data_IF_479275432698
#
_entry.id   IF_479275432698
#
_cell.length_a   1.000
_cell.length_b   1.000
_cell.length_c   1.000
_cell.angle_alpha   90.00
_cell.angle_beta   90.00
_cell.angle_gamma   90.00
#
_symmetry.space_group_name_H-M   'P 1'
#
loop_
_entity.id
_entity.type
_entity.pdbx_description
1 polymer ?
#
# COMPACT_ATOMS: atom_id res chain seq x y z
N UNK A 1 41.84 6.99 -90.54
CA UNK A 1 42.09 6.37 -89.15
C UNK A 1 39.99 6.37 -89.00
N UNK A 2 40.10 5.10 -88.41
CA UNK A 2 38.48 4.77 -88.09
C UNK A 2 38.90 4.29 -86.71
N UNK A 3 37.96 5.28 -85.34
CA UNK A 3 37.87 4.86 -84.43
C UNK A 3 36.35 3.95 -84.06
N UNK A 4 36.91 2.87 -83.47
CA UNK A 4 35.99 2.08 -83.49
C UNK A 4 35.18 2.26 -81.92
N UNK A 5 34.14 2.59 -81.82
CA UNK A 5 33.07 3.14 -80.40
C UNK A 5 33.04 1.65 -80.32
N UNK A 6 33.16 1.20 -78.87
CA UNK A 6 32.72 -0.15 -77.92
C UNK A 6 31.79 0.59 -77.02
N UNK A 7 30.37 0.32 -77.47
CA UNK A 7 28.98 0.25 -76.60
C UNK A 7 28.99 -0.59 -75.82
N UNK A 8 29.73 -0.62 -74.44
CA UNK A 8 29.11 -1.82 -73.86
C UNK A 8 27.38 -1.89 -73.57
N UNK A 9 26.75 -2.71 -73.67
CA UNK A 9 25.54 -2.76 -73.41
C UNK A 9 25.12 -3.17 -72.32
N UNK A 10 24.83 -2.52 -71.28
CA UNK A 10 24.11 -3.30 -69.81
C UNK A 10 23.27 -3.92 -69.89
N UNK A 11 23.14 -5.70 -69.80
CA UNK A 11 22.48 -6.29 -69.89
C UNK A 11 21.41 -6.35 -68.29
N UNK A 12 20.67 -5.39 -68.65
CA UNK A 12 19.32 -5.84 -67.98
C UNK A 12 19.03 -7.10 -67.50
N UNK A 13 19.67 -7.85 -66.14
CA UNK A 13 19.14 -9.26 -65.59
C UNK A 13 18.19 -9.32 -64.95
N UNK A 14 17.13 -9.42 -65.06
CA UNK A 14 15.44 -9.73 -64.59
C UNK A 14 15.98 -10.60 -63.25
N UNK A 15 14.93 -10.04 -62.08
CA UNK A 15 15.21 -11.03 -60.69
C UNK A 15 14.65 -12.59 -61.47
N UNK A 16 15.27 -13.67 -61.02
CA UNK A 16 15.15 -14.88 -61.13
C UNK A 16 13.68 -15.02 -60.72
N UNK A 17 13.06 -16.04 -60.80
CA UNK A 17 11.88 -17.22 -59.80
C UNK A 17 12.69 -17.27 -58.72
N UNK A 18 13.91 -18.34 -58.44
CA UNK A 18 14.46 -18.57 -57.53
C UNK A 18 15.04 -17.39 -56.57
N UNK A 19 15.31 -15.92 -57.14
CA UNK A 19 15.50 -15.02 -56.19
C UNK A 19 13.87 -14.57 -55.44
N UNK A 20 13.13 -14.56 -56.08
CA UNK A 20 11.68 -14.24 -55.12
C UNK A 20 11.34 -15.19 -53.72
N UNK A 21 11.74 -16.40 -54.53
CA UNK A 21 11.60 -18.05 -53.64
C UNK A 21 12.64 -17.57 -52.26
N UNK A 22 14.00 -17.07 -52.68
CA UNK A 22 15.17 -16.97 -51.65
C UNK A 22 14.68 -16.09 -50.77
N UNK A 23 13.76 -14.96 -51.41
CA UNK A 23 13.77 -13.59 -50.66
C UNK A 23 12.59 -14.05 -49.35
N UNK A 24 11.26 -14.53 -49.71
CA UNK A 24 10.48 -14.85 -49.72
C UNK A 24 11.08 -16.14 -48.11
N UNK A 25 11.63 -16.85 -48.65
CA UNK A 25 11.76 -17.51 -47.74
C UNK A 25 12.85 -17.04 -46.38
N UNK A 26 13.83 -16.07 -46.56
CA UNK A 26 14.82 -15.28 -45.86
C UNK A 26 13.98 -14.51 -44.71
N UNK A 27 12.46 -14.22 -45.59
CA UNK A 27 11.89 -12.82 -44.81
C UNK A 27 10.88 -13.97 -44.33
N UNK A 28 10.31 -15.10 -44.39
CA UNK A 28 9.57 -16.11 -43.49
C UNK A 28 10.04 -16.27 -41.81
N UNK A 29 11.57 -16.58 -42.60
CA UNK A 29 12.57 -16.65 -41.22
C UNK A 29 12.53 -15.65 -40.34
N UNK A 30 12.54 -14.58 -40.89
CA UNK A 30 12.75 -13.24 -40.13
C UNK A 30 11.70 -13.33 -39.43
N UNK A 31 10.45 -13.08 -40.05
CA UNK A 31 9.20 -13.14 -39.25
C UNK A 31 9.05 -13.50 -37.98
N UNK A 32 9.10 -15.21 -38.25
CA UNK A 32 9.03 -16.08 -37.16
C UNK A 32 10.22 -15.69 -35.88
N UNK A 33 11.41 -15.03 -36.10
CA UNK A 33 12.29 -15.01 -35.82
C UNK A 33 11.66 -13.75 -34.96
N UNK A 34 10.86 -12.77 -35.04
CA UNK A 34 10.45 -11.45 -34.68
C UNK A 34 9.32 -11.98 -33.59
N UNK A 35 8.34 -12.69 -34.09
CA UNK A 35 7.53 -12.58 -33.52
C UNK A 35 8.15 -13.98 -32.19
N UNK A 36 9.07 -14.59 -32.41
CA UNK A 36 9.59 -15.14 -30.88
C UNK A 36 10.17 -14.10 -30.43
N UNK A 37 10.74 -13.41 -30.84
CA UNK A 37 11.11 -12.27 -29.32
C UNK A 37 10.65 -11.19 -28.77
N UNK A 38 9.43 -10.88 -29.61
CA UNK A 38 7.98 -10.40 -29.26
C UNK A 38 7.86 -11.34 -28.21
N UNK A 39 7.36 -12.54 -28.21
CA UNK A 39 6.55 -13.72 -27.22
C UNK A 39 7.88 -13.41 -26.06
N UNK A 40 9.19 -13.28 -26.40
CA UNK A 40 10.51 -13.45 -24.87
C UNK A 40 10.09 -11.98 -24.12
N UNK A 41 9.86 -11.01 -24.80
CA UNK A 41 10.03 -9.93 -24.28
C UNK A 41 8.39 -9.67 -23.16
N UNK A 42 7.29 -10.17 -23.79
CA UNK A 42 6.39 -10.18 -22.58
C UNK A 42 6.44 -11.04 -22.17
N UNK A 43 6.62 -12.34 -22.00
CA UNK A 43 7.04 -13.07 -20.90
C UNK A 43 7.96 -12.14 -19.90
N UNK A 44 9.13 -11.68 -20.53
CA UNK A 44 10.11 -10.72 -19.55
C UNK A 44 9.04 -10.02 -18.93
N UNK A 45 8.32 -9.30 -19.45
CA UNK A 45 7.26 -7.98 -18.59
C UNK A 45 6.57 -8.63 -17.63
N UNK A 46 5.75 -9.66 -17.88
CA UNK A 46 5.27 -10.19 -17.31
C UNK A 46 5.99 -10.77 -15.73
N UNK A 47 7.16 -11.47 -15.74
CA UNK A 47 7.97 -11.77 -14.90
C UNK A 47 8.22 -10.57 -14.44
N UNK A 48 8.36 -9.14 -14.39
CA UNK A 48 8.78 -8.55 -14.11
C UNK A 48 7.57 -7.86 -13.45
N UNK A 49 6.54 -7.85 -14.05
CA UNK A 49 5.37 -7.29 -13.00
C UNK A 49 5.13 -7.98 -11.67
N UNK A 50 5.48 -9.75 -11.91
CA UNK A 50 4.84 -10.34 -11.07
C UNK A 50 6.13 -10.06 -9.91
N UNK A 51 7.43 -9.82 -9.68
CA UNK A 51 8.38 -9.50 -8.62
C UNK A 51 8.09 -8.11 -8.53
N UNK A 52 7.47 -6.59 -9.52
CA UNK A 52 7.34 -5.78 -8.74
C UNK A 52 6.43 -5.81 -7.81
N UNK A 53 5.09 -6.87 -7.68
CA UNK A 53 3.69 -7.07 -7.62
C UNK A 53 4.62 -7.51 -5.83
N UNK A 54 5.19 -8.84 -6.20
CA UNK A 54 6.11 -8.90 -4.98
C UNK A 54 6.85 -8.61 -3.61
N UNK A 55 7.45 -7.27 -4.43
CA UNK A 55 7.85 -6.22 -3.45
C UNK A 55 6.49 -5.62 -2.53
N UNK A 56 5.77 -5.18 -3.13
CA UNK A 56 4.56 -4.47 -2.62
C UNK A 56 4.31 -5.39 -1.44
N UNK A 57 3.88 -6.51 -2.07
CA UNK A 57 3.25 -7.27 -1.16
C UNK A 57 4.21 -7.43 0.08
N UNK A 58 5.65 -7.54 0.09
CA UNK A 58 6.58 -7.80 1.12
C UNK A 58 6.03 -6.79 1.64
N UNK A 59 6.16 -5.35 1.36
CA UNK A 59 6.46 -4.12 1.96
C UNK A 59 5.06 -3.87 2.66
N UNK A 60 4.05 -4.47 2.46
CA UNK A 60 2.72 -4.36 3.20
C UNK A 60 2.69 -4.96 4.36
N UNK A 61 3.38 -6.40 3.88
CA UNK A 61 3.69 -7.40 4.95
C UNK A 61 5.09 -6.90 6.24
N UNK A 62 5.29 -5.91 5.78
CA UNK A 62 6.46 -5.62 6.60
C UNK A 62 6.13 -4.10 7.27
N UNK A 63 5.32 -3.71 6.48
CA UNK A 63 4.50 -2.25 7.22
C UNK A 63 3.37 -2.56 8.44
N UNK A 64 2.87 -3.81 8.10
CA UNK A 64 2.09 -4.48 9.29
C UNK A 64 2.56 -4.64 10.47
N UNK A 65 4.08 -5.43 10.66
CA UNK A 65 4.91 -5.64 11.64
C UNK A 65 5.59 -3.93 12.17
N UNK A 66 5.71 -3.34 11.60
CA UNK A 66 6.48 -1.91 11.49
C UNK A 66 5.27 -0.72 13.04
N UNK A 67 3.98 -1.02 12.58
CA UNK A 67 3.28 -0.48 13.45
C UNK A 67 2.55 -1.12 14.72
N UNK A 68 3.11 -2.26 14.68
CA UNK A 68 3.29 -2.71 15.98
C UNK A 68 3.61 -2.45 17.20
N UNK A 69 3.45 -1.97 18.28
CA UNK A 69 3.58 -1.59 19.82
C UNK A 69 4.89 -2.09 19.99
N UNK A 70 4.73 -3.33 20.25
CA UNK A 70 6.02 -4.39 20.61
C UNK A 70 5.86 -5.49 19.13
N UNK A 71 7.41 -6.14 19.13
CA UNK A 71 7.75 -7.05 18.08
C UNK A 71 8.22 -8.17 19.16
N UNK A 72 8.16 -9.38 18.54
CA UNK A 72 8.68 -11.04 19.47
C UNK A 72 9.04 -11.17 18.28
N UNK A 73 10.41 -12.07 18.96
CA UNK A 73 10.79 -13.32 17.73
C UNK A 73 9.63 -14.09 17.23
N UNK A 74 9.64 -14.57 16.39
CA UNK A 74 8.14 -15.40 15.54
C UNK A 74 8.46 -15.43 13.68
N UNK A 75 8.22 -16.55 13.75
CA UNK A 75 7.74 -17.21 12.76
C UNK A 75 6.33 -16.79 11.67
N UNK A 76 5.82 -16.68 11.40
CA UNK A 76 4.27 -16.28 11.10
C UNK A 76 4.05 -16.45 9.10
N UNK A 77 3.22 -17.28 8.66
CA UNK A 77 2.88 -17.36 7.52
C UNK A 77 1.45 -17.33 6.73
N UNK A 78 1.51 -16.86 5.44
CA UNK A 78 -0.02 -16.90 5.29
C UNK A 78 -0.07 -16.41 3.89
N UNK A 79 -1.78 -16.50 3.16
CA UNK A 79 -1.79 -15.86 1.98
C UNK A 79 -2.70 -14.59 2.12
N UNK A 80 -2.53 -13.99 0.60
CA UNK A 80 -3.07 -12.93 0.68
C UNK A 80 -4.49 -13.05 0.25
N UNK A 81 -5.15 -11.73 0.33
CA UNK A 81 -6.82 -11.85 -0.42
C UNK A 81 -6.97 -12.41 -1.73
N UNK A 82 -8.28 -12.09 -2.18
CA UNK A 82 -8.56 -12.91 -3.36
C UNK A 82 -7.93 -12.16 -4.62
N UNK A 83 -7.52 -10.91 -4.27
CA UNK A 83 -6.87 -10.19 -5.95
C UNK A 83 -5.29 -10.65 -6.04
N UNK A 84 -4.59 -11.23 -4.69
CA UNK A 84 -3.28 -11.77 -4.53
C UNK A 84 -3.22 -13.32 -4.23
N UNK A 85 -4.56 -13.83 -4.26
CA UNK A 85 -4.71 -15.69 -4.18
C UNK A 85 -3.38 -16.16 -4.30
N UNK A 86 -2.57 -15.87 -6.09
CA UNK A 86 -1.18 -16.37 -6.36
C UNK A 86 -0.24 -16.11 -5.61
N UNK A 87 0.06 -15.71 -4.71
CA UNK A 87 1.00 -15.13 -3.76
C UNK A 87 0.72 -15.62 -2.02
N UNK A 88 1.70 -16.34 -1.68
CA UNK A 88 2.03 -16.94 -0.05
C UNK A 88 3.29 -15.69 0.33
N UNK A 89 2.97 -15.73 1.58
CA UNK A 89 4.51 -14.73 2.11
C UNK A 89 5.10 -15.96 3.84
N UNK A 90 5.68 -15.35 4.46
CA UNK A 90 6.21 -16.09 5.15
C UNK A 90 7.07 -14.57 6.17
N UNK A 91 6.49 -14.41 7.07
CA UNK A 91 7.34 -13.78 7.96
C UNK A 91 8.30 -13.70 8.94
N UNK A 92 9.94 -13.76 9.14
CA UNK A 92 10.33 -14.01 10.15
C UNK A 92 11.11 -12.42 10.91
N UNK A 93 11.02 -12.69 12.42
CA UNK A 93 11.37 -11.61 13.15
C UNK A 93 12.60 -12.28 13.71
N UNK A 94 13.77 -11.87 13.59
CA UNK A 94 14.93 -12.34 14.91
C UNK A 94 14.38 -11.39 16.06
N UNK A 95 15.04 -11.83 17.19
CA UNK A 95 16.00 -11.05 18.38
C UNK A 95 16.29 -9.53 17.92
N UNK A 96 16.07 -8.97 18.80
CA UNK A 96 16.76 -7.99 18.89
C UNK A 96 18.14 -7.68 18.76
N UNK A 97 18.93 -6.92 17.83
CA UNK A 97 19.92 -6.25 18.04
C UNK A 97 20.59 -5.79 19.23
N UNK A 98 22.38 -5.85 19.12
CA UNK A 98 22.90 -4.49 20.38
C UNK A 98 22.62 -3.10 20.48
N UNK A 99 21.76 -2.77 19.22
CA UNK A 99 21.17 -1.27 18.99
C UNK A 99 19.71 -1.61 19.25
N UNK A 100 18.55 -2.67 19.41
CA UNK A 100 17.37 -2.79 19.77
C UNK A 100 16.86 -2.86 18.35
N UNK A 101 17.20 -3.10 17.21
CA UNK A 101 16.51 -3.35 15.63
C UNK A 101 16.40 -4.77 16.18
N UNK A 102 14.99 -5.07 15.62
CA UNK A 102 14.26 -6.39 15.22
C UNK A 102 14.36 -6.63 13.78
N UNK A 103 15.15 -7.56 13.04
CA UNK A 103 15.83 -7.94 12.06
C UNK A 103 14.31 -8.34 11.83
N UNK A 104 14.22 -8.02 10.50
CA UNK A 104 12.58 -8.86 10.04
C UNK A 104 12.94 -8.87 8.16
N UNK A 105 13.05 -10.39 8.02
CA UNK A 105 12.72 -11.00 6.52
C UNK A 105 11.29 -11.59 6.57
N UNK A 106 10.90 -10.98 5.62
CA UNK A 106 9.50 -11.35 4.93
C UNK A 106 9.90 -11.89 3.35
N UNK A 107 9.36 -12.96 3.22
CA UNK A 107 9.35 -13.92 1.78
C UNK A 107 8.67 -14.02 1.36
N UNK A 108 7.88 -13.57 -0.17
CA UNK A 108 6.89 -13.68 -0.69
C UNK A 108 7.08 -14.56 -1.38
N UNK A 109 5.99 -15.83 -2.46
CA UNK A 109 6.31 -16.76 -2.81
C UNK A 109 5.14 -16.76 -3.76
N UNK A 110 5.49 -17.02 -4.84
CA UNK A 110 4.49 -17.20 -6.05
C UNK A 110 5.05 -18.77 -7.13
N UNK A 111 3.62 -18.72 -8.26
CA UNK A 111 4.18 -20.06 -8.80
C UNK A 111 4.06 -21.06 -8.11
N UNK A 112 3.50 -21.44 -7.18
CA UNK A 112 3.45 -23.13 -6.33
C UNK A 112 5.12 -23.18 -5.68
N UNK A 113 5.65 -21.67 -5.65
CA UNK A 113 7.02 -21.83 -4.72
C UNK A 113 7.96 -22.00 -5.14
N UNK A 114 7.91 -21.84 -6.97
CA UNK A 114 8.83 -21.94 -8.18
C UNK A 114 9.66 -20.71 -8.01
N UNK A 115 9.30 -19.67 -7.86
CA UNK A 115 9.71 -18.44 -7.61
C UNK A 115 9.37 -17.81 -6.13
N UNK A 116 10.32 -17.04 -5.61
CA UNK A 116 10.46 -15.83 -4.16
C UNK A 116 10.95 -14.59 -4.64
N UNK A 117 10.68 -13.37 -3.58
CA UNK A 117 11.12 -12.61 -3.40
C UNK A 117 11.57 -12.06 -1.81
N UNK A 118 12.08 -11.71 -1.33
CA UNK A 118 13.11 -11.64 0.10
C UNK A 118 12.94 -10.34 0.20
N UNK A 119 12.56 -9.72 0.80
CA UNK A 119 12.66 -8.23 1.85
C UNK A 119 13.45 -8.41 2.94
N UNK A 120 14.44 -7.87 3.19
CA UNK A 120 15.49 -8.25 4.50
C UNK A 120 15.25 -6.23 5.33
N UNK A 121 14.55 -6.13 6.49
CA UNK A 121 14.63 -4.68 7.16
C UNK A 121 14.62 -5.14 8.50
N UNK A 122 15.23 -3.90 9.16
CA UNK A 122 15.16 -3.87 10.65
C UNK A 122 14.25 -2.63 11.45
N UNK A 123 13.50 -3.18 12.16
CA UNK A 123 12.55 -2.40 13.14
C UNK A 123 12.85 -2.15 14.23
N UNK A 124 12.37 -0.85 14.91
CA UNK A 124 12.04 -0.37 16.02
C UNK A 124 10.53 -0.23 16.13
N UNK A 125 10.66 -0.64 17.34
CA UNK A 125 8.78 -0.83 17.92
C UNK A 125 8.89 0.94 18.37
N UNK A 126 7.67 1.32 17.79
CA UNK A 126 7.28 2.59 18.59
C UNK A 126 6.21 2.69 19.57
N UNK A 127 7.16 3.42 20.98
CA UNK A 127 6.12 3.00 21.92
C UNK A 127 4.84 4.23 21.48
N UNK A 128 3.51 4.09 22.20
CA UNK A 128 2.45 4.64 21.66
C UNK A 128 2.65 6.16 23.17
N UNK A 129 2.34 7.25 22.86
CA UNK A 129 2.80 8.33 23.72
C UNK A 129 1.40 8.10 24.68
N UNK A 130 2.23 7.99 26.10
CA UNK A 130 1.05 8.09 26.94
C UNK A 130 0.07 8.52 26.98
N UNK A 131 -1.18 8.35 27.65
CA UNK A 131 -2.14 8.79 27.61
C UNK A 131 -2.00 10.19 28.04
N UNK A 132 -2.50 11.49 26.96
CA UNK A 132 -2.52 12.36 27.38
C UNK A 132 -3.45 12.67 29.20
N UNK A 133 -2.61 12.90 30.21
CA UNK A 133 -3.77 13.18 31.23
C UNK A 133 -5.06 13.74 30.86
N UNK A 134 -6.15 13.25 30.65
CA UNK A 134 -7.43 13.29 31.01
C UNK A 134 -7.28 14.84 31.14
N UNK A 135 -7.77 15.92 30.74
CA UNK A 135 -8.08 17.17 31.53
C UNK A 135 -9.25 17.27 32.34
N UNK A 136 -8.64 16.87 33.65
CA UNK A 136 -9.07 16.57 34.96
C UNK A 136 -10.22 18.23 34.95
N UNK A 137 -11.41 18.08 34.98
CA UNK A 137 -12.39 19.14 34.74
C UNK A 137 -11.76 19.85 35.69
N UNK A 138 -11.60 20.91 35.95
CA UNK A 138 -11.17 22.27 36.21
C UNK A 138 -12.51 22.98 36.88
N UNK A 139 -13.64 21.80 36.98
CA UNK A 139 -14.82 22.78 37.74
C UNK A 139 -14.70 22.78 39.03
N UNK A 140 -13.90 24.35 39.37
CA UNK A 140 -13.77 24.34 40.51
C UNK A 140 -15.25 24.43 41.51
N UNK A 141 -14.80 23.52 42.66
CA UNK A 141 -15.53 23.65 43.64
C UNK A 141 -16.18 24.83 44.15
N UNK A 142 -17.39 25.00 43.85
CA UNK A 142 -17.59 26.48 44.09
C UNK A 142 -17.87 26.20 46.02
N UNK A 143 -17.11 27.57 46.74
CA UNK A 143 -17.46 27.29 48.01
C UNK A 143 -18.90 27.34 48.57
N UNK A 144 -19.53 26.57 49.27
CA UNK A 144 -20.65 26.39 49.98
C UNK A 144 -20.96 27.97 50.78
N UNK A 145 -21.86 28.59 50.81
CA UNK A 145 -22.19 30.01 51.85
C UNK A 145 -22.82 29.26 52.81
N UNK A 146 -21.97 29.17 54.25
CA UNK A 146 -22.49 28.85 55.42
C UNK A 146 -23.53 29.16 55.60
N UNK A 147 -24.52 28.69 56.58
CA UNK A 147 -25.73 28.97 57.35
C UNK A 147 -25.04 30.22 57.99
N UNK A 148 -26.06 30.97 58.13
CA UNK A 148 -26.49 32.19 59.03
C UNK A 148 -28.17 32.06 59.66
N UNK A 149 -27.90 31.31 61.20
CA UNK A 149 -29.12 31.91 61.97
C UNK A 149 -29.86 33.29 62.07
N UNK A 150 -30.80 33.29 62.42
CA UNK A 150 -31.47 34.20 63.20
C UNK A 150 -32.22 35.11 62.11
N UNK A 151 -33.52 34.95 62.40
CA UNK A 151 -34.63 36.30 63.09
C UNK A 151 -34.09 37.45 62.69
N UNK A 152 -35.68 38.21 62.32
CA UNK A 152 -35.87 39.80 62.18
C UNK A 152 -36.70 40.19 61.50
N UNK A 153 -38.14 40.12 61.67
CA UNK A 153 -38.94 41.45 61.27
C UNK A 153 -39.15 42.41 60.83
N UNK A 154 -40.07 42.37 59.77
CA UNK A 154 -40.95 43.85 59.49
C UNK A 154 -40.91 44.26 58.23
N UNK A 155 -42.04 43.97 58.10
CA UNK A 155 -43.08 45.58 57.22
C UNK A 155 -43.28 45.53 55.38
N UNK A 156 -44.27 44.93 55.24
CA UNK A 156 -45.37 45.77 54.36
C UNK A 156 -44.90 46.07 53.04
N UNK A 157 -46.42 45.60 52.25
CA UNK A 157 -46.71 46.53 50.81
C UNK A 157 -46.25 46.40 49.71
N UNK A 158 -47.04 46.33 48.41
CA UNK A 158 -46.67 47.13 47.28
C UNK A 158 -47.03 46.05 46.23
N UNK A 159 -48.49 46.40 45.45
CA UNK A 159 -48.62 45.53 44.20
C UNK A 159 -48.05 44.98 42.63
N UNK A 160 -48.58 44.81 41.80
CA UNK A 160 -48.24 44.39 40.51
C UNK A 160 -48.01 43.10 40.15
N UNK A 161 -49.36 43.63 39.15
CA UNK A 161 -50.49 42.12 38.59
C UNK A 161 -49.37 42.08 36.96
N UNK A 162 -50.17 40.65 36.93
CA UNK A 162 -49.74 40.14 35.72
C UNK A 162 -48.69 38.87 35.41
N UNK A 163 -49.00 37.56 35.06
CA UNK A 163 -50.37 37.28 34.52
C UNK A 163 -49.57 36.33 32.99
N UNK A 164 -49.18 35.00 33.35
CA UNK A 164 -49.17 33.90 31.95
C UNK A 164 -48.85 32.79 32.09
N UNK A 165 -48.73 31.94 31.79
CA UNK A 165 -47.77 30.43 32.14
C UNK A 165 -47.67 29.95 30.63
N UNK A 166 -46.75 28.62 30.72
CA UNK A 166 -46.50 28.12 29.47
C UNK A 166 -45.17 26.71 30.10
N UNK A 167 -44.50 25.93 30.89
CA UNK A 167 -45.57 24.89 30.22
C UNK A 167 -44.30 23.84 29.69
N UNK A 168 -44.36 22.67 29.49
CA UNK A 168 -43.47 21.25 28.86
C UNK A 168 -42.92 20.76 29.72
N UNK A 169 -43.18 19.75 30.48
CA UNK A 169 -42.50 18.71 30.75
C UNK A 169 -42.06 17.49 30.25
N UNK A 170 -41.07 16.98 30.65
CA UNK A 170 -40.60 15.71 29.91
C UNK A 170 -39.45 15.66 28.85
N UNK A 171 -38.60 14.15 28.99
CA UNK A 171 -38.57 12.85 29.46
C UNK A 171 -37.03 12.69 29.37
N UNK A 172 -36.41 11.72 30.14
CA UNK A 172 -35.61 10.43 29.99
C UNK A 172 -36.14 9.64 29.00
N UNK A 173 -35.53 8.63 28.45
CA UNK A 173 -35.35 7.69 27.49
C UNK A 173 -33.99 7.35 26.98
N UNK A 174 -33.09 6.50 26.69
CA UNK A 174 -33.02 5.39 27.01
C UNK A 174 -31.87 5.00 27.04
#
# INVERSE_FOLDING_TARGET
MKTGRVTTAYRHRGLTLLEVLVAMTVLSIGIVSVVGAVAACLRGSDASAAYSRAALLAEQVAEEYARQETLEPDAQSGTFDELASGYTWEAQVASADDEGLYPLRVTVSWENGLRSYTLETSLRPRPLPAPLPAEENADGERPEPGEGTEAGTGGNDGGGSGGNPGGGSARRSR
#
